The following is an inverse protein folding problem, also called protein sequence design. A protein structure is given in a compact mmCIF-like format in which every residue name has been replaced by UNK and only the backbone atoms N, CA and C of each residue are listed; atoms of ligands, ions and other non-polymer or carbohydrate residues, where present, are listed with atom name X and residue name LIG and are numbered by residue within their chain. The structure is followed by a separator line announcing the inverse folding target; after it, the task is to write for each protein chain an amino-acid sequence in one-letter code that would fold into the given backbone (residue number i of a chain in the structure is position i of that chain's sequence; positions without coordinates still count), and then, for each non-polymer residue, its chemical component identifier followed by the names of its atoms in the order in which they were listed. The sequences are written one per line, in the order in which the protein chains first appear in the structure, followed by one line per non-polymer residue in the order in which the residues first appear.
data_IF_882239460278
#
_entry.id   IF_882239460278
#
_cell.length_a   1.000
_cell.length_b   1.000
_cell.length_c   1.000
_cell.angle_alpha   90.00
_cell.angle_beta   90.00
_cell.angle_gamma   90.00
#
_symmetry.space_group_name_H-M   'P 1'
#
loop_
_entity.id
_entity.type
_entity.pdbx_description
1 polymer ?
#
# COMPACT_ATOMS: atom_id res chain seq x y z
N UNK A 1 -13.87 9.65 15.50
CA UNK A 1 -13.84 10.38 15.62
C UNK A 1 -15.30 11.66 16.06
N UNK A 2 -16.27 11.26 14.63
CA UNK A 2 -17.14 11.90 14.68
C UNK A 2 -18.03 12.17 16.16
N UNK A 3 -18.16 10.61 17.06
CA UNK A 3 -18.41 10.41 18.20
C UNK A 3 -17.89 11.25 19.70
N UNK A 4 -16.27 11.18 19.61
CA UNK A 4 -15.71 12.15 20.26
C UNK A 4 -16.14 13.77 20.16
N UNK A 5 -15.38 13.87 18.58
CA UNK A 5 -16.39 15.40 18.41
C UNK A 5 -17.72 15.76 18.83
N UNK A 6 -19.12 15.12 19.12
CA UNK A 6 -20.29 14.93 19.53
C UNK A 6 -19.98 15.27 20.74
N UNK A 7 -19.40 14.41 21.62
CA UNK A 7 -19.01 14.15 23.46
C UNK A 7 -18.23 15.52 23.42
N UNK A 8 -17.18 15.97 22.50
CA UNK A 8 -16.61 17.34 22.94
C UNK A 8 -17.61 18.12 22.72
N UNK A 9 -18.02 18.21 21.89
CA UNK A 9 -19.53 19.74 21.72
C UNK A 9 -20.23 19.66 22.75
N UNK A 10 -20.59 18.76 23.53
CA UNK A 10 -21.45 18.46 24.40
C UNK A 10 -20.83 18.89 25.83
N UNK A 11 -19.87 18.29 26.11
CA UNK A 11 -19.43 18.97 27.25
C UNK A 11 -18.53 20.21 27.51
N UNK A 12 -17.32 20.36 26.70
CA UNK A 12 -17.37 21.82 26.42
C UNK A 12 -17.57 23.04 26.15
N UNK A 13 -18.81 23.00 25.27
CA UNK A 13 -19.76 23.94 24.76
C UNK A 13 -19.12 24.90 23.94
N UNK A 14 -18.80 26.17 24.02
CA UNK A 14 -18.10 26.73 23.14
C UNK A 14 -16.74 27.18 23.12
N UNK A 15 -16.48 26.20 24.30
CA UNK A 15 -14.54 26.50 24.31
C UNK A 15 -13.37 25.23 23.07
N UNK A 16 -14.85 24.29 22.44
CA UNK A 16 -14.63 23.37 21.66
C UNK A 16 -13.68 24.00 20.32
N UNK A 17 -14.43 25.44 19.75
CA UNK A 17 -13.72 25.93 18.82
C UNK A 17 -12.14 26.02 18.71
N UNK A 18 -11.50 26.57 20.02
CA UNK A 18 -10.14 26.88 20.18
C UNK A 18 -9.44 25.46 19.93
N UNK A 19 -9.96 24.16 20.46
CA UNK A 19 -8.94 23.06 19.97
C UNK A 19 -9.13 22.54 18.82
N UNK A 20 -10.41 22.79 18.22
CA UNK A 20 -11.10 22.93 16.98
C UNK A 20 -10.11 23.67 15.86
N UNK A 21 -9.86 25.16 15.79
CA UNK A 21 -9.14 26.43 15.33
C UNK A 21 -7.48 25.63 15.30
N UNK A 22 -6.73 25.37 16.82
CA UNK A 22 -5.56 25.21 16.87
C UNK A 22 -5.56 23.71 15.97
N UNK A 23 -6.52 22.58 15.95
CA UNK A 23 -6.37 21.68 15.15
C UNK A 23 -6.46 21.78 13.67
N UNK A 24 -7.09 22.52 13.04
CA UNK A 24 -7.18 23.11 11.76
C UNK A 24 -6.15 23.48 11.54
N UNK A 25 -5.32 24.64 12.11
CA UNK A 25 -4.63 25.52 11.95
C UNK A 25 -2.63 24.27 11.67
N UNK A 26 -2.75 23.26 12.48
CA UNK A 26 -1.39 22.27 12.85
C UNK A 26 -1.88 21.31 11.28
N UNK A 27 -3.65 20.96 11.11
CA UNK A 27 -3.73 19.76 9.74
C UNK A 27 -3.29 20.67 8.53
N UNK A 28 -3.82 22.44 8.56
CA UNK A 28 -3.05 22.88 7.02
C UNK A 28 -1.55 23.41 7.18
N UNK A 29 -1.24 23.48 8.46
CA UNK A 29 0.42 23.90 8.66
C UNK A 29 1.26 22.34 7.85
N UNK A 30 0.58 21.16 8.22
CA UNK A 30 1.06 20.13 8.11
C UNK A 30 1.03 19.25 6.47
N UNK A 31 0.05 19.74 6.14
CA UNK A 31 -0.44 19.37 5.32
C UNK A 31 -1.00 20.02 3.68
N UNK A 32 -1.25 21.39 3.99
CA UNK A 32 -0.79 22.57 3.00
C UNK A 32 -0.38 22.34 1.63
N UNK A 33 0.93 22.37 1.81
CA UNK A 33 1.93 22.10 0.75
C UNK A 33 1.39 20.67 0.04
N UNK A 34 1.22 19.73 0.47
CA UNK A 34 0.54 18.35 -0.30
C UNK A 34 -0.68 18.83 -0.96
N UNK A 35 -1.75 19.46 -0.41
CA UNK A 35 -3.21 19.92 -1.09
C UNK A 35 -2.60 20.69 -2.37
N UNK A 36 -1.45 21.99 -2.01
CA UNK A 36 -1.41 22.90 -2.99
C UNK A 36 -0.84 22.42 -4.61
N UNK A 37 -0.11 21.42 -3.92
CA UNK A 37 1.01 20.49 -5.02
C UNK A 37 -0.09 19.81 -5.77
N UNK A 38 -1.22 18.84 -5.10
CA UNK A 38 -2.13 18.34 -5.65
C UNK A 38 -2.63 18.78 -6.79
N UNK A 39 -3.38 20.13 -6.07
CA UNK A 39 -4.03 21.15 -6.92
C UNK A 39 -3.20 21.60 -7.67
N UNK A 40 -2.43 21.85 -7.65
CA UNK A 40 -1.90 22.78 -9.08
C UNK A 40 -1.59 21.19 -10.36
N UNK A 41 -1.20 20.33 -9.52
CA UNK A 41 -1.06 18.76 -10.62
C UNK A 41 -2.29 18.44 -10.99
N UNK A 42 -3.30 18.44 -10.72
CA UNK A 42 -3.96 17.27 -10.79
C UNK A 42 -5.90 18.46 -10.99
N UNK A 43 -5.48 19.73 -10.44
CA UNK A 43 -6.51 20.70 -10.14
C UNK A 43 -7.80 19.99 -8.94
N UNK A 44 -7.04 19.01 -8.16
CA UNK A 44 -8.07 18.32 -6.86
C UNK A 44 -6.82 18.36 -5.82
N UNK A 45 -7.55 18.73 -4.85
CA UNK A 45 -6.40 18.86 -3.38
C UNK A 45 -6.30 17.36 -3.08
N UNK A 46 -6.44 16.26 -3.50
CA UNK A 46 -6.77 14.86 -3.04
C UNK A 46 -5.84 14.24 -4.15
N UNK A 47 -5.82 15.07 -5.19
CA UNK A 47 -5.76 13.72 -6.62
C UNK A 47 -6.35 12.34 -6.68
N UNK A 48 -7.77 12.24 -6.61
CA UNK A 48 -7.94 10.83 -6.01
C UNK A 48 -8.00 10.15 -7.22
N UNK A 49 -7.00 8.78 -7.48
CA UNK A 49 -7.30 8.05 -8.66
C UNK A 49 -8.43 6.94 -8.39
N UNK A 50 -9.46 7.82 -9.52
CA UNK A 50 -10.54 7.06 -9.71
C UNK A 50 -10.60 5.50 -10.36
N UNK A 51 -9.46 5.18 -10.95
CA UNK A 51 -8.97 3.74 -11.34
C UNK A 51 -9.36 2.64 -9.99
N UNK A 52 -9.06 3.30 -8.96
CA UNK A 52 -8.92 2.39 -7.49
C UNK A 52 -10.63 2.27 -7.05
N UNK A 53 -11.58 3.32 -7.14
CA UNK A 53 -12.65 3.06 -7.09
C UNK A 53 -13.63 2.60 -7.82
N UNK A 54 -14.67 1.66 -6.74
CA UNK A 54 -15.58 1.18 -7.17
C UNK A 54 -16.40 1.96 -8.50
N UNK A 55 -17.24 1.48 -9.43
CA UNK A 55 -17.22 2.17 -10.91
C UNK A 55 -19.26 2.37 -10.10
N UNK A 56 -19.74 2.34 -9.17
CA UNK A 56 -20.91 3.08 -8.69
C UNK A 56 -20.73 2.50 -7.23
N UNK A 57 -21.97 3.05 -6.76
CA UNK A 57 -21.99 2.89 -5.08
C UNK A 57 -23.15 2.13 -5.20
N UNK A 58 -23.03 1.05 -3.92
CA UNK A 58 -24.32 0.31 -3.78
C UNK A 58 -23.90 -0.74 -2.93
N UNK A 59 -25.02 -2.07 -2.83
CA UNK A 59 -24.88 -2.99 -2.28
C UNK A 59 -24.09 -3.85 -2.66
N UNK A 60 -23.94 -3.90 -4.28
CA UNK A 60 -23.05 -5.16 -4.78
C UNK A 60 -21.96 -4.97 -4.71
N UNK A 61 -20.90 -3.40 -4.63
CA UNK A 61 -19.69 -3.59 -4.49
C UNK A 61 -19.39 -3.58 -2.96
N UNK A 62 -20.30 -3.85 -1.89
CA UNK A 62 -20.49 -3.77 -0.42
C UNK A 62 -20.03 -6.03 -0.18
N UNK A 63 -21.58 -6.02 -0.83
CA UNK A 63 -21.25 -7.58 -0.99
C UNK A 63 -20.68 -8.30 -1.51
N UNK A 64 -20.01 -8.01 -2.53
CA UNK A 64 -18.52 -8.39 -3.27
C UNK A 64 -17.06 -8.23 -2.35
N UNK A 65 -16.79 -7.13 -1.98
CA UNK A 65 -15.58 -6.48 -1.72
C UNK A 65 -15.03 -7.01 -0.03
N UNK A 66 -16.52 -7.25 0.42
CA UNK A 66 -16.04 -7.35 2.18
C UNK A 66 -15.85 -8.67 2.23
N UNK A 67 -16.46 -9.33 1.67
CA UNK A 67 -16.11 -11.11 1.50
C UNK A 67 -14.87 -11.37 0.81
N UNK A 68 -14.44 -10.84 0.08
CA UNK A 68 -12.90 -10.83 -0.58
C UNK A 68 -12.04 -10.34 0.63
N UNK A 69 -12.33 -8.78 1.30
CA UNK A 69 -11.45 -8.39 1.86
C UNK A 69 -11.31 -8.95 3.27
N UNK A 70 -12.00 -10.01 4.17
CA UNK A 70 -12.51 -10.47 4.75
C UNK A 70 -11.54 -12.33 4.75
N UNK A 71 -11.80 -12.38 3.55
CA UNK A 71 -11.33 -13.86 3.15
C UNK A 71 -9.35 -13.70 2.78
N UNK A 72 -8.99 -12.89 2.73
CA UNK A 72 -7.45 -12.28 2.32
C UNK A 72 -7.43 -12.13 4.04
N UNK A 73 -7.76 -12.33 5.00
CA UNK A 73 -7.36 -12.43 6.30
C UNK A 73 -6.88 -14.05 6.88
N UNK A 74 -7.43 -15.00 6.17
CA UNK A 74 -7.58 -16.25 6.44
C UNK A 74 -6.82 -17.05 5.66
N UNK A 75 -5.69 -16.09 5.26
CA UNK A 75 -4.66 -17.05 4.47
C UNK A 75 -3.85 -18.05 5.64
N UNK A 76 -3.33 -18.94 4.96
CA UNK A 76 -2.86 -19.87 5.72
C UNK A 76 -1.15 -20.63 5.00
N UNK A 77 -0.84 -21.44 5.93
CA UNK A 77 0.32 -21.82 5.12
C UNK A 77 -0.03 -22.96 4.81
N UNK A 78 -1.23 -23.47 5.17
CA UNK A 78 -1.52 -24.94 4.21
C UNK A 78 -2.17 -24.59 2.93
N UNK A 79 -1.94 -25.16 2.02
CA UNK A 79 -2.68 -24.69 0.21
C UNK A 79 -4.34 -24.84 0.54
N UNK A 80 -4.27 -26.46 1.11
CA UNK A 80 -5.77 -27.04 0.90
C UNK A 80 -6.61 -26.37 1.84
N UNK A 81 -6.49 -25.66 3.42
CA UNK A 81 -7.42 -24.73 3.61
C UNK A 81 -7.39 -23.28 2.75
N UNK A 82 -6.52 -22.56 2.07
CA UNK A 82 -6.53 -21.94 1.19
C UNK A 82 -7.70 -21.91 0.14
N UNK A 83 -7.30 -23.53 -0.33
CA UNK A 83 -8.24 -23.66 -1.63
C UNK A 83 -9.45 -23.85 -1.12
N UNK A 84 -10.02 -24.45 0.09
CA UNK A 84 -11.44 -23.90 0.95
C UNK A 84 -11.80 -22.51 0.69
N UNK A 85 -11.02 -21.42 1.71
CA UNK A 85 -11.69 -20.17 1.55
C UNK A 85 -11.97 -19.44 -0.32
N UNK A 86 -11.11 -20.12 -1.09
CA UNK A 86 -10.99 -19.68 -2.12
C UNK A 86 -12.31 -20.39 -2.59
N UNK A 87 -12.93 -21.62 -2.35
CA UNK A 87 -13.85 -21.90 -2.90
C UNK A 87 -15.00 -21.71 -1.90
N UNK A 88 -14.97 -21.40 -0.79
CA UNK A 88 -16.00 -20.46 -0.10
C UNK A 88 -16.86 -19.51 -0.85
N UNK A 89 -15.35 -18.56 -1.20
CA UNK A 89 -15.95 -17.01 -1.74
C UNK A 89 -16.04 -17.16 -2.99
N UNK A 90 -15.81 -18.21 -4.38
CA UNK A 90 -16.12 -18.61 -5.58
C UNK A 90 -18.05 -18.84 -5.16
N UNK A 91 -18.47 -19.72 -4.48
CA UNK A 91 -19.18 -20.26 -3.90
C UNK A 91 -20.09 -19.24 -3.76
N UNK A 92 -19.73 -18.04 -3.06
CA UNK A 92 -20.59 -17.21 -2.74
C UNK A 92 -20.87 -16.27 -3.31
N UNK A 93 -19.88 -15.94 -4.36
CA UNK A 93 -19.84 -14.89 -5.76
C UNK A 93 -21.10 -15.75 -6.73
N UNK A 94 -21.03 -16.87 -6.80
CA UNK A 94 -22.18 -17.45 -7.80
C UNK A 94 -23.57 -17.55 -7.33
N UNK A 95 -23.30 -17.37 -5.91
CA UNK A 95 -24.89 -17.30 -5.34
C UNK A 95 -25.31 -15.77 -5.61
N UNK A 96 -24.59 -14.89 -5.38
CA UNK A 96 -24.89 -13.98 -5.71
C UNK A 96 -24.87 -13.04 -6.67
N UNK A 97 -24.61 -14.27 -7.89
CA UNK A 97 -25.19 -13.78 -9.34
C UNK A 97 -23.93 -12.65 -9.89
N UNK A 98 -22.24 -12.69 -9.18
CA UNK A 98 -21.96 -12.07 -9.46
C UNK A 98 -20.44 -12.94 -9.95
N UNK A 99 -19.32 -11.79 -10.90
CA UNK A 99 -18.36 -12.07 -10.90
C UNK A 99 -17.08 -12.13 -10.02
N UNK A 100 -16.37 -12.89 -9.60
CA UNK A 100 -15.11 -12.73 -8.13
C UNK A 100 -14.13 -11.44 -8.62
N UNK A 101 -14.24 -11.05 -9.85
CA UNK A 101 -13.02 -10.83 -10.44
C UNK A 101 -13.67 -9.40 -11.48
N UNK A 102 -15.20 -8.99 -11.64
CA UNK A 102 -15.54 -8.26 -12.27
C UNK A 102 -15.01 -6.79 -11.82
N UNK A 103 -14.40 -6.29 -12.62
CA UNK A 103 -13.88 -4.85 -13.46
C UNK A 103 -14.04 -3.66 -12.78
N UNK A 104 -15.71 -3.66 -12.41
CA UNK A 104 -16.38 -2.77 -11.69
C UNK A 104 -16.30 -2.91 -10.38
N UNK A 105 -15.71 -3.87 -9.60
CA UNK A 105 -15.45 -3.98 -8.35
C UNK A 105 -14.26 -4.67 -7.79
N UNK A 106 -13.39 -4.76 -9.22
CA UNK A 106 -11.93 -5.53 -8.98
C UNK A 106 -10.70 -4.51 -9.80
N UNK A 107 -9.94 -4.43 -9.03
CA UNK A 107 -8.79 -3.34 -10.04
C UNK A 107 -8.37 -4.14 -10.73
N UNK A 108 -8.29 -3.37 -12.08
CA UNK A 108 -7.66 -4.94 -13.46
C UNK A 108 -6.58 -5.30 -13.53
N UNK A 109 -4.91 -4.11 -12.68
CA UNK A 109 -3.63 -4.46 -12.36
C UNK A 109 -3.75 -5.75 -11.76
N UNK A 110 -4.82 -5.70 -10.61
CA UNK A 110 -4.76 -6.84 -9.56
C UNK A 110 -4.71 -8.15 -10.07
N UNK A 111 -3.45 -9.54 -9.68
CA UNK A 111 -3.95 -10.54 -10.29
C UNK A 111 -5.42 -11.05 -9.77
N UNK A 112 -6.26 -11.98 -10.42
CA UNK A 112 -7.30 -12.50 -10.09
C UNK A 112 -7.08 -13.03 -8.62
N UNK A 113 -8.37 -12.45 -8.15
CA UNK A 113 -8.99 -13.29 -6.81
C UNK A 113 -8.64 -14.85 -6.38
N UNK A 114 -7.44 -15.25 -5.68
CA UNK A 114 -6.87 -16.52 -5.10
C UNK A 114 -7.10 -16.25 -3.91
N UNK A 115 -7.12 -17.11 -2.59
CA UNK A 115 -6.52 -17.37 -1.78
C UNK A 115 -5.07 -18.23 -1.65
N UNK A 116 -4.08 -17.97 -2.58
CA UNK A 116 -2.98 -17.86 -2.54
C UNK A 116 -2.03 -18.16 -1.47
N UNK A 117 -1.27 -18.91 -1.72
CA UNK A 117 0.12 -18.82 -0.39
C UNK A 117 0.08 -17.70 0.76
N UNK A 118 0.31 -18.02 1.80
CA UNK A 118 0.77 -16.77 2.79
C UNK A 118 1.85 -16.73 2.66
N UNK A 119 2.18 -15.17 2.34
CA UNK A 119 3.42 -14.51 2.26
C UNK A 119 3.54 -13.86 3.47
N UNK A 120 4.59 -13.99 3.88
CA UNK A 120 5.10 -13.08 5.29
C UNK A 120 5.45 -11.91 4.84
N UNK A 121 5.03 -11.48 3.62
CA UNK A 121 4.94 -9.69 3.50
C UNK A 121 4.05 -8.82 4.28
N UNK A 122 4.60 -7.43 4.59
CA UNK A 122 4.04 -6.78 4.50
C UNK A 122 2.29 -6.09 3.81
N UNK A 123 2.50 -6.70 2.95
CA UNK A 123 1.14 -6.45 1.86
C UNK A 123 0.01 -7.35 1.91
N UNK A 124 0.88 -8.67 2.22
CA UNK A 124 0.18 -9.66 2.62
C UNK A 124 -0.26 -10.54 3.68
N UNK A 125 0.37 -9.40 5.09
CA UNK A 125 0.11 -9.86 6.62
C UNK A 125 -1.25 -10.07 6.73
N UNK A 126 -1.58 -11.43 6.83
CA UNK A 126 -3.28 -12.38 7.41
C UNK A 126 -3.43 -11.73 8.93
N UNK A 127 -4.53 -12.16 9.28
CA UNK A 127 -4.97 -11.43 10.77
C UNK A 127 -6.02 -12.74 11.50
N UNK A 128 -5.83 -14.54 11.03
CA UNK A 128 -6.95 -15.22 10.71
C UNK A 128 -7.82 -14.98 12.03
N UNK A 129 -6.93 -15.28 13.01
CA UNK A 129 -7.55 -15.25 14.38
C UNK A 129 -8.06 -14.28 14.93
N UNK A 130 -7.40 -12.76 14.42
CA UNK A 130 -7.93 -11.59 14.99
C UNK A 130 -9.12 -11.63 14.43
N UNK A 131 -9.45 -11.65 12.97
CA UNK A 131 -10.56 -11.56 12.56
C UNK A 131 -11.70 -12.19 13.00
N UNK A 132 -11.57 -13.27 12.72
CA UNK A 132 -12.44 -14.18 13.93
C UNK A 132 -12.69 -13.97 15.41
N UNK A 133 -12.14 -13.61 15.96
CA UNK A 133 -12.05 -12.91 17.05
C UNK A 133 -13.14 -11.52 17.50
N UNK A 134 -12.63 -10.84 16.34
CA UNK A 134 -13.89 -9.32 15.86
C UNK A 134 -15.45 -9.68 15.39
N UNK A 135 -15.26 -10.91 14.66
CA UNK A 135 -16.49 -11.59 14.14
C UNK A 135 -16.82 -11.81 14.89
N UNK A 136 -16.47 -12.66 16.18
CA UNK A 136 -17.55 -13.47 17.33
C UNK A 136 -17.60 -12.15 18.64
N UNK A 137 -16.56 -11.26 18.37
CA UNK A 137 -17.19 -10.01 19.30
C UNK A 137 -18.35 -9.23 18.65
N UNK A 138 -18.56 -8.98 17.28
CA UNK A 138 -19.35 -8.35 16.64
C UNK A 138 -20.81 -9.21 17.26
N UNK A 139 -20.69 -10.46 16.78
CA UNK A 139 -21.72 -11.22 17.18
C UNK A 139 -22.33 -11.12 18.35
N UNK A 140 -21.39 -11.82 19.50
CA UNK A 140 -21.70 -11.27 21.17
C UNK A 140 -22.55 -9.96 21.27
N UNK A 141 -22.00 -8.98 21.36
CA UNK A 141 -22.37 -7.55 21.30
C UNK A 141 -23.66 -7.40 20.91
N UNK A 142 -24.06 -7.79 19.18
CA UNK A 142 -25.53 -7.71 18.93
C UNK A 142 -26.23 -8.71 19.60
N UNK A 143 -26.48 -9.96 19.74
CA UNK A 143 -26.85 -10.78 20.46
C UNK A 143 -27.14 -10.43 22.22
N UNK A 144 -25.88 -9.17 22.65
CA UNK A 144 -26.44 -8.85 23.93
C UNK A 144 -26.54 -7.53 24.18
N UNK A 145 -27.13 -6.73 23.54
CA UNK A 145 -27.01 -5.52 23.37
C UNK A 145 -27.51 -5.11 24.53
N UNK A 146 -28.70 -5.55 24.90
CA UNK A 146 -29.64 -4.78 25.97
C UNK A 146 -28.86 -5.24 27.35
N UNK A 147 -27.67 -6.00 27.65
CA UNK A 147 -26.89 -6.80 28.68
C UNK A 147 -25.76 -5.37 28.88
N UNK A 148 -25.77 -4.30 27.68
CA UNK A 148 -24.48 -3.79 27.64
C UNK A 148 -24.41 -2.44 27.45
N UNK A 149 -23.82 -1.61 27.63
CA UNK A 149 -23.47 -0.20 27.44
C UNK A 149 -23.68 0.09 25.85
N UNK A 150 -24.75 1.38 25.69
CA UNK A 150 -24.97 1.56 24.53
C UNK A 150 -24.06 1.70 23.64
N UNK A 151 -23.17 2.42 24.12
CA UNK A 151 -21.51 3.06 23.69
C UNK A 151 -20.98 2.21 22.63
N UNK A 152 -20.52 0.61 23.50
CA UNK A 152 -19.87 0.00 22.92
C UNK A 152 -20.71 -0.54 21.81
N UNK A 153 -22.03 -0.76 21.86
CA UNK A 153 -22.79 -1.11 20.69
C UNK A 153 -22.24 -0.41 19.35
N UNK A 154 -22.53 1.26 19.54
CA UNK A 154 -22.15 1.88 18.28
C UNK A 154 -21.03 2.11 18.27
N UNK A 155 -20.06 2.32 19.27
CA UNK A 155 -18.63 1.73 18.63
C UNK A 155 -18.25 0.67 18.18
N UNK A 156 -19.02 -0.81 18.42
CA UNK A 156 -18.87 -2.19 17.12
C UNK A 156 -19.54 -1.50 15.72
N UNK A 157 -20.67 -0.99 15.85
CA UNK A 157 -21.12 -0.42 14.57
C UNK A 157 -20.65 0.86 14.00
N UNK A 158 -19.85 1.20 14.36
CA UNK A 158 -18.77 2.37 13.77
C UNK A 158 -17.62 1.23 12.84
N UNK A 159 -17.11 0.50 14.09
CA UNK A 159 -16.46 -0.14 13.26
C UNK A 159 -16.82 -1.09 12.29
N UNK A 160 -17.59 -1.82 12.29
CA UNK A 160 -18.38 -2.35 10.93
C UNK A 160 -18.75 -1.58 9.94
N UNK A 161 -19.30 -0.37 9.89
CA UNK A 161 -19.22 0.64 9.06
C UNK A 161 -17.89 1.58 8.27
N UNK A 162 -17.23 1.24 8.69
CA UNK A 162 -15.53 1.30 8.18
C UNK A 162 -15.13 0.19 7.15
N UNK A 163 -15.12 -0.68 7.73
CA UNK A 163 -15.40 -1.81 6.69
C UNK A 163 -16.14 -1.63 5.62
N UNK A 164 -17.37 -1.78 5.82
CA UNK A 164 -18.62 -1.60 4.79
C UNK A 164 -18.24 -0.57 3.90
N UNK A 165 -17.66 0.51 4.17
CA UNK A 165 -17.56 1.72 3.47
C UNK A 165 -16.11 1.51 2.40
N UNK A 166 -15.25 0.92 3.31
CA UNK A 166 -13.54 0.88 2.61
C UNK A 166 -14.66 -0.17 1.37
N UNK A 167 -14.89 -1.24 1.76
CA UNK A 167 -15.54 -2.03 0.43
C UNK A 167 -16.67 -1.38 -0.67
N UNK A 168 -17.29 -0.68 -0.39
CA UNK A 168 -18.12 0.35 -0.78
C UNK A 168 -17.38 1.15 -1.98
N UNK A 169 -16.23 1.83 -1.30
CA UNK A 169 -15.53 2.97 -2.00
C UNK A 169 -14.65 2.34 -3.28
N UNK A 170 -13.69 1.31 -2.70
CA UNK A 170 -12.67 0.80 -2.97
C UNK A 170 -12.72 -0.67 -4.10
N UNK A 171 -12.51 -0.15 -5.18
CA UNK A 171 -12.18 -1.93 -6.04
C UNK A 171 -10.98 -2.32 -5.13
N UNK A 172 -11.33 -4.11 -5.22
CA UNK A 172 -10.87 -4.44 -4.61
C UNK A 172 -9.27 -5.33 -5.49
N UNK A 173 -8.64 -5.62 -4.26
CA UNK A 173 -6.91 -5.72 -4.99
C UNK A 173 -5.90 -6.56 -3.67
N UNK A 174 -5.02 -6.99 -4.00
CA UNK A 174 -4.31 -8.17 -3.40
C UNK A 174 -3.81 -7.67 -2.15
N UNK A 175 -3.37 -5.84 -2.19
CA UNK A 175 -2.65 -5.31 -1.31
C UNK A 175 -3.28 -4.79 -0.47
N UNK A 176 -4.38 -5.43 -0.83
CA UNK A 176 -5.48 -4.94 0.63
C UNK A 176 -5.42 -4.66 2.37
N UNK A 177 -4.35 -5.98 2.51
CA UNK A 177 -4.02 -6.33 3.93
C UNK A 177 -3.85 -5.15 4.73
N UNK A 178 -2.73 -4.36 3.85
CA UNK A 178 -2.22 -3.11 4.88
C UNK A 178 -2.88 -1.64 5.15
N UNK A 179 -3.92 -1.59 4.03
CA UNK A 179 -5.05 -1.13 4.41
C UNK A 179 -6.15 -1.08 5.34
N UNK A 180 -6.05 -2.48 5.76
CA UNK A 180 -7.10 -2.77 6.76
C UNK A 180 -6.32 -2.75 8.26
N UNK A 181 -5.33 -2.17 8.31
CA UNK A 181 -4.83 -2.37 9.56
C UNK A 181 -5.58 -0.89 10.65
N UNK A 182 -5.70 0.14 10.05
CA UNK A 182 -6.25 1.03 11.24
C UNK A 182 -7.97 0.52 11.13
N UNK A 183 -7.91 -0.26 10.69
CA UNK A 183 -9.69 -1.15 10.91
C UNK A 183 -9.43 -2.09 12.26
N UNK A 184 -8.52 -2.90 11.51
CA UNK A 184 -7.94 -3.85 13.15
C UNK A 184 -7.15 -3.05 14.24
N UNK A 185 -6.33 -2.13 14.22
CA UNK A 185 -6.29 -1.53 15.45
C UNK A 185 -7.96 -0.87 16.36
N UNK A 186 -8.50 -0.55 15.18
CA UNK A 186 -9.51 -0.21 16.19
C UNK A 186 -10.81 -1.39 16.24
N UNK A 187 -10.59 -2.23 15.90
CA UNK A 187 -11.52 -3.48 16.70
C UNK A 187 -10.70 -3.96 17.60
N UNK A 188 -9.53 -3.84 18.35
CA UNK A 188 -9.21 -4.12 19.65
C UNK A 188 -9.63 -3.80 20.51
N UNK A 189 -10.37 -3.05 20.76
CA UNK A 189 -11.38 -2.55 22.20
C UNK A 189 -12.43 -3.45 22.23
N UNK A 190 -12.96 -3.74 21.20
CA UNK A 190 -14.05 -4.80 21.07
C UNK A 190 -13.66 -6.19 21.29
N UNK A 191 -12.61 -6.45 20.56
CA UNK A 191 -11.90 -7.94 20.72
C UNK A 191 -11.85 -7.93 22.20
N UNK A 192 -11.20 -6.86 22.82
CA UNK A 192 -10.68 -6.81 24.23
C UNK A 192 -12.14 -6.77 25.33
N UNK A 193 -12.92 -6.13 25.22
CA UNK A 193 -14.08 -5.91 25.69
C UNK A 193 -14.80 -7.83 25.83
N UNK A 194 -15.11 -8.67 24.40
CA UNK A 194 -15.46 -9.54 24.29
C UNK A 194 -14.65 -10.58 25.33
N UNK A 195 -13.51 -10.81 25.38
CA UNK A 195 -12.64 -11.59 26.03
C UNK A 195 -12.35 -11.19 28.02
N UNK A 196 -12.67 -9.57 27.77
CA UNK A 196 -12.59 -10.01 29.29
C UNK A 196 -13.82 -10.20 29.73
N UNK A 197 -14.81 -10.71 29.22
CA UNK A 197 -16.52 -11.32 29.31
C UNK A 197 -16.08 -12.57 29.52
N UNK A 198 -14.79 -13.50 28.86
CA UNK A 198 -15.06 -14.74 28.77
C UNK A 198 -14.06 -15.50 29.67
N UNK A 199 -13.94 -16.99 30.00
CA UNK A 199 -13.10 -17.82 31.07
C UNK A 199 -11.79 -17.13 30.91
N UNK A 200 -11.26 -16.80 31.95
CA UNK A 200 -9.53 -16.51 32.43
C UNK A 200 -8.99 -17.66 31.46
N UNK A 201 -9.17 -18.71 31.26
CA UNK A 201 -8.22 -19.36 30.38
C UNK A 201 -8.18 -19.28 29.12
N UNK A 202 -9.49 -18.64 28.33
CA UNK A 202 -10.34 -18.47 27.09
C UNK A 202 -9.15 -17.29 26.85
N UNK A 203 -9.22 -16.18 27.59
CA UNK A 203 -8.78 -15.11 27.69
C UNK A 203 -6.86 -15.18 27.27
N UNK A 204 -6.64 -16.03 28.34
CA UNK A 204 -5.16 -16.42 28.08
C UNK A 204 -4.51 -17.19 26.67
N UNK A 205 -5.07 -17.75 26.63
CA UNK A 205 -5.07 -19.34 25.01
C UNK A 205 -5.37 -17.85 24.02
N UNK A 206 -6.26 -17.21 23.49
CA UNK A 206 -6.45 -16.21 22.65
C UNK A 206 -5.05 -15.66 22.69
N UNK A 207 -4.60 -14.71 23.98
CA UNK A 207 -3.28 -13.58 23.93
C UNK A 207 -2.00 -14.61 23.15
N UNK A 208 -2.31 -15.67 23.71
CA UNK A 208 -0.92 -16.77 23.80
C UNK A 208 -0.58 -17.00 21.55
N UNK A 209 -2.30 -17.50 21.33
CA UNK A 209 -2.21 -17.43 19.99
C UNK A 209 -2.18 -16.68 19.17
N UNK A 210 -2.49 -15.44 19.71
CA UNK A 210 -2.20 -14.15 18.98
C UNK A 210 -0.80 -13.61 18.63
N UNK A 211 -0.27 -13.92 19.91
CA UNK A 211 1.26 -13.77 19.93
C UNK A 211 2.23 -14.54 19.19
N UNK A 212 2.06 -16.10 19.26
CA UNK A 212 2.72 -17.27 18.46
C UNK A 212 2.07 -17.00 17.12
N UNK A 213 1.24 -16.15 16.63
CA UNK A 213 0.64 -15.95 15.20
C UNK A 213 1.27 -14.35 14.69
N UNK A 214 1.58 -13.62 15.33
CA UNK A 214 2.18 -12.90 14.86
C UNK A 214 4.20 -13.25 14.30
N UNK A 215 4.69 -13.87 15.90
CA UNK A 215 5.70 -14.47 15.12
C UNK A 215 6.51 -14.14 13.95
N UNK A 216 6.27 -15.31 13.17
CA UNK A 216 6.41 -15.22 12.13
C UNK A 216 6.58 -14.00 10.84
N UNK A 217 5.63 -13.08 11.13
CA UNK A 217 5.70 -12.23 10.66
C UNK A 217 7.04 -10.80 11.06
N UNK A 218 7.23 -11.30 12.42
CA UNK A 218 7.97 -10.26 12.88
C UNK A 218 9.47 -11.05 12.19
N UNK A 219 9.81 -12.27 13.01
CA UNK A 219 11.15 -12.93 12.62
C UNK A 219 11.55 -13.13 11.44
N UNK A 220 10.73 -13.42 10.35
CA UNK A 220 10.47 -14.25 9.42
C UNK A 220 10.20 -13.31 7.90
N UNK A 221 9.56 -12.32 8.06
CA UNK A 221 9.39 -11.15 7.24
C UNK A 221 9.95 -11.51 6.12
N UNK A 222 9.36 -11.46 4.56
CA UNK A 222 9.84 -11.92 3.33
C UNK A 222 11.15 -10.63 3.22
N UNK A 223 10.83 -9.40 3.26
CA UNK A 223 11.43 -8.22 3.01
C UNK A 223 12.59 -7.46 4.25
N UNK A 224 12.50 -7.58 5.25
CA UNK A 224 12.92 -7.55 6.14
C UNK A 224 13.25 -8.49 7.62
N UNK A 225 13.80 -9.61 7.34
CA UNK A 225 13.45 -10.42 8.33
C UNK A 225 14.71 -10.55 9.22
N UNK A 226 14.37 -10.49 10.44
CA UNK A 226 15.42 -10.71 11.76
C UNK A 226 16.15 -11.73 11.41
N UNK A 227 15.76 -12.93 11.31
CA UNK A 227 16.07 -14.50 11.73
C UNK A 227 16.30 -14.87 9.88
N UNK A 228 17.38 -15.48 9.98
CA UNK A 228 17.29 -16.10 7.79
C UNK A 228 18.47 -15.59 7.16
N UNK A 229 18.23 -16.35 6.36
CA UNK A 229 19.93 -15.36 5.13
C UNK A 229 20.02 -14.13 4.51
N UNK A 230 18.76 -13.80 4.74
CA UNK A 230 18.44 -12.28 4.86
C UNK A 230 18.44 -11.39 6.02
N UNK A 231 18.84 -11.92 6.56
CA UNK A 231 18.17 -10.86 7.56
C UNK A 231 18.95 -9.57 8.00
N UNK A 232 18.37 -8.59 8.19
CA UNK A 232 18.78 -7.02 8.58
C UNK A 232 20.23 -7.04 9.11
N UNK A 233 20.48 -7.63 9.88
CA UNK A 233 21.88 -7.95 10.88
C UNK A 233 23.06 -8.79 10.02
N UNK A 234 22.60 -9.09 9.11
CA UNK A 234 24.10 -10.06 8.00
C UNK A 234 23.92 -9.96 7.02
N UNK A 235 23.10 -8.77 6.05
CA UNK A 235 23.23 -8.49 4.60
C UNK A 235 23.55 -6.82 4.93
N UNK A 236 24.35 -5.91 4.13
CA UNK A 236 24.96 -4.79 3.87
C UNK A 236 23.15 -3.92 3.56
N UNK A 237 23.47 -2.75 3.84
CA UNK A 237 22.22 -1.67 4.14
C UNK A 237 21.79 -1.47 2.39
N UNK A 238 22.53 -1.73 1.73
CA UNK A 238 22.71 -1.60 0.03
C UNK A 238 21.38 -2.74 -0.74
N UNK A 239 22.02 -4.12 0.02
CA UNK A 239 21.21 -5.23 -0.62
C UNK A 239 19.94 -5.03 0.08
N UNK A 240 19.33 -4.24 1.19
CA UNK A 240 18.47 -5.01 2.40
C UNK A 240 17.35 -3.64 0.70
N UNK A 241 17.89 -2.73 0.59
CA UNK A 241 17.03 -1.92 -0.54
C UNK A 241 16.40 -2.79 -1.69
N UNK A 242 17.24 -3.71 -2.14
CA UNK A 242 16.77 -4.78 -3.14
C UNK A 242 15.79 -6.06 -3.08
N UNK A 243 15.48 -6.39 -1.53
CA UNK A 243 15.04 -7.56 -1.23
C UNK A 243 13.91 -7.96 -1.84
N UNK A 244 13.14 -6.61 -1.99
CA UNK A 244 11.61 -6.92 -3.01
C UNK A 244 11.74 -7.33 -4.06
N UNK A 245 12.72 -6.75 -4.66
CA UNK A 245 13.30 -6.79 -6.12
C UNK A 245 14.61 -7.12 -6.70
N UNK A 246 14.86 -8.33 -6.57
CA UNK A 246 16.16 -8.54 -6.52
C UNK A 246 16.90 -8.36 -7.62
N UNK A 247 16.18 -8.24 -8.89
CA UNK A 247 16.31 -8.29 -10.54
C UNK A 247 17.07 -6.80 -10.36
N UNK A 248 16.49 -5.87 -9.70
CA UNK A 248 16.84 -4.58 -10.01
C UNK A 248 18.35 -4.28 -9.27
N UNK A 249 18.46 -4.75 -8.56
CA UNK A 249 20.10 -4.91 -7.69
C UNK A 249 21.24 -4.66 -9.08
N UNK A 250 21.30 -5.70 -9.62
CA UNK A 250 23.02 -5.43 -10.56
C UNK A 250 22.43 -4.39 -11.24
N UNK A 251 21.21 -4.84 -11.78
CA UNK A 251 21.52 -2.81 -12.98
C UNK A 251 21.54 -1.49 -12.35
N UNK A 252 20.74 -1.84 -11.37
CA UNK A 252 21.42 -0.24 -10.25
C UNK A 252 22.77 0.22 -9.65
N UNK A 253 23.39 -1.35 -9.58
CA UNK A 253 25.24 -0.97 -9.02
C UNK A 253 25.56 -0.86 -10.37
N UNK A 254 25.65 -1.94 -12.07
CA UNK A 254 25.93 -1.37 -12.79
C UNK A 254 25.99 -0.25 -13.55
N UNK A 255 25.10 0.72 -13.60
CA UNK A 255 24.59 2.17 -13.94
C UNK A 255 25.51 2.71 -13.14
N UNK A 256 25.49 3.12 -11.89
CA UNK A 256 25.72 3.33 -10.69
C UNK A 256 27.20 3.71 -10.99
N UNK A 257 27.83 2.21 -11.49
CA UNK A 257 29.53 2.47 -11.68
C UNK A 257 30.03 3.30 -12.59
N UNK A 258 28.77 3.06 -14.39
CA UNK A 258 28.87 3.63 -15.30
C UNK A 258 29.16 5.36 -15.08
N UNK A 259 27.64 5.58 -14.29
CA UNK A 259 27.98 7.09 -14.03
C UNK A 259 28.82 7.60 -13.52
N UNK A 260 29.31 7.07 -12.52
CA UNK A 260 30.44 7.34 -11.75
C UNK A 260 31.68 7.29 -12.49
N UNK A 261 31.96 6.50 -12.91
CA UNK A 261 32.96 6.29 -14.08
C UNK A 261 33.50 7.79 -15.38
N UNK A 262 32.22 7.68 -15.73
CA UNK A 262 32.68 8.70 -16.75
C UNK A 262 32.13 10.23 -15.95
N UNK A 263 31.47 10.28 -14.84
CA UNK A 263 31.59 11.32 -13.88
C UNK A 263 30.28 12.33 -14.70
N UNK A 264 29.44 11.62 -14.36
CA UNK A 264 27.57 12.64 -15.13
C UNK A 264 27.15 12.92 -14.07
N UNK A 265 26.38 14.38 -14.46
CA UNK A 265 26.09 14.76 -13.27
C UNK A 265 24.65 15.48 -13.21
N UNK A 266 24.00 14.87 -14.50
CA UNK A 266 22.86 15.64 -15.33
C UNK A 266 22.10 14.01 -15.82
N UNK A 267 21.27 13.44 -15.00
CA UNK A 267 20.62 12.37 -15.45
C UNK A 267 18.94 12.45 -15.64
N UNK A 268 18.75 11.81 -16.69
CA UNK A 268 17.17 12.03 -17.18
C UNK A 268 16.44 10.39 -17.02
N UNK A 269 15.45 10.33 -15.72
CA UNK A 269 14.68 9.50 -15.72
C UNK A 269 13.37 9.27 -16.48
N UNK A 270 13.21 8.20 -17.32
CA UNK A 270 12.27 7.25 -18.00
C UNK A 270 11.37 6.30 -17.41
N UNK A 271 10.35 6.66 -16.21
CA UNK A 271 10.22 5.25 -15.24
C UNK A 271 8.92 5.27 -15.08
N UNK A 272 8.30 4.57 -14.58
CA UNK A 272 6.57 4.41 -14.55
C UNK A 272 6.57 5.24 -12.96
N UNK A 273 5.34 4.84 -12.73
CA UNK A 273 4.74 5.12 -11.18
C UNK A 273 5.50 3.90 -10.11
N UNK A 274 5.41 2.81 -10.24
CA UNK A 274 6.18 1.57 -9.47
C UNK A 274 7.27 1.51 -9.83
N UNK A 275 7.97 2.38 -10.50
CA UNK A 275 9.57 2.63 -10.34
C UNK A 275 10.29 2.52 -9.48
N UNK A 276 11.76 2.06 -8.82
CA UNK A 276 12.03 2.42 -8.20
C UNK A 276 13.56 3.91 -7.97
N UNK A 277 13.11 4.92 -7.56
CA UNK A 277 13.98 5.94 -7.61
C UNK A 277 15.16 5.99 -6.07
N UNK A 278 14.42 5.61 -5.77
CA UNK A 278 15.52 5.47 -4.37
C UNK A 278 16.45 5.08 -4.12
N UNK A 279 16.69 4.22 -4.57
CA UNK A 279 18.31 2.87 -4.26
C UNK A 279 19.30 4.03 -5.09
N UNK A 280 19.27 4.73 -6.26
CA UNK A 280 20.37 5.11 -7.25
C UNK A 280 20.38 6.53 -6.60
N UNK A 281 19.80 7.02 -5.31
CA UNK A 281 19.60 8.33 -4.52
C UNK A 281 21.25 7.67 -3.68
N UNK A 282 20.59 6.79 -3.14
CA UNK A 282 21.40 6.17 -2.07
C UNK A 282 22.92 5.84 -2.69
N UNK A 283 23.16 5.07 -4.32
CA UNK A 283 24.40 4.73 -4.39
C UNK A 283 25.19 5.68 -4.74
N UNK A 284 24.53 6.42 -4.99
CA UNK A 284 25.19 7.57 -5.49
C UNK A 284 25.56 9.11 -4.78
N UNK A 285 25.24 8.63 -3.19
CA UNK A 285 24.94 9.50 -2.30
C UNK A 285 25.95 10.49 -2.06
N UNK A 286 27.70 10.14 -2.54
CA UNK A 286 28.22 10.81 -2.07
C UNK A 286 28.77 11.45 -3.04
N UNK A 287 28.02 11.85 -4.58
CA UNK A 287 28.58 12.58 -5.74
C UNK A 287 27.77 14.12 -5.08
N UNK A 288 28.67 14.85 -5.97
CA UNK A 288 28.42 16.30 -5.25
C UNK A 288 27.95 16.86 -7.07
N UNK A 289 26.73 17.78 -6.72
CA UNK A 289 26.19 18.13 -7.62
C UNK A 289 25.38 17.10 -8.77
N UNK A 290 24.73 16.28 -8.53
CA UNK A 290 24.37 15.39 -9.13
C UNK A 290 22.77 15.89 -9.38
N UNK A 291 22.19 16.00 -10.16
CA UNK A 291 21.18 16.40 -10.66
C UNK A 291 20.47 15.33 -11.47
N UNK A 292 19.40 14.64 -10.72
CA UNK A 292 17.93 13.93 -11.54
C UNK A 292 16.88 14.16 -11.64
N UNK A 293 16.31 14.22 -12.70
CA UNK A 293 15.06 14.26 -13.21
C UNK A 293 14.32 13.49 -14.29
N UNK A 294 13.18 13.53 -13.74
CA UNK A 294 12.12 13.05 -14.81
C UNK A 294 12.09 13.86 -16.52
N UNK A 295 12.13 13.01 -17.03
CA UNK A 295 11.84 13.42 -18.46
C UNK A 295 11.12 12.55 -19.51
N UNK A 296 10.48 13.14 -20.11
CA UNK A 296 9.39 12.39 -21.16
C UNK A 296 8.02 12.09 -20.43
N UNK A 297 7.74 13.02 -19.43
CA UNK A 297 6.39 12.35 -18.40
C UNK A 297 5.29 12.48 -19.50
N UNK A 298 4.52 11.56 -19.40
CA UNK A 298 2.72 10.96 -19.84
C UNK A 298 1.95 11.28 -18.82
N UNK A 299 2.37 12.02 -17.70
CA UNK A 299 1.18 11.99 -16.98
C UNK A 299 0.55 13.63 -16.34
N UNK A 300 -0.08 13.88 -15.71
CA UNK A 300 -0.63 15.16 -15.75
C UNK A 300 0.45 16.13 -14.76
N UNK A 301 1.87 15.74 -14.22
CA UNK A 301 2.66 15.95 -13.88
C UNK A 301 3.75 16.59 -15.03
N UNK A 302 3.64 16.09 -16.44
CA UNK A 302 4.22 17.13 -17.16
C UNK A 302 4.61 18.77 -17.51
N UNK A 303 3.57 18.77 -17.00
CA UNK A 303 3.93 20.41 -16.63
C UNK A 303 4.76 21.25 -16.21
N UNK A 304 5.65 20.40 -15.29
CA UNK A 304 6.35 20.45 -14.03
C UNK A 304 8.05 19.87 -14.89
N UNK A 305 7.60 19.42 -16.08
CA UNK A 305 9.33 18.97 -17.17
C UNK A 305 10.12 20.12 -17.24
N UNK A 306 11.39 20.32 -16.38
CA UNK A 306 12.33 21.21 -17.22
C UNK A 306 12.65 21.29 -18.30
N UNK A 307 11.62 22.12 -19.26
CA UNK A 307 12.09 21.68 -20.91
C UNK A 307 13.60 22.17 -21.36
N UNK A 308 14.43 22.58 -20.01
CA UNK A 308 15.91 23.03 -20.07
C UNK A 308 16.48 22.29 -19.93
N UNK A 309 16.28 21.22 -19.25
CA UNK A 309 16.72 20.23 -18.81
C UNK A 309 17.34 19.19 -20.02
N UNK A 310 18.99 19.19 -20.04
CA UNK A 310 19.58 17.95 -21.19
C UNK A 310 20.64 17.08 -20.28
N UNK A 311 20.09 16.18 -20.46
CA UNK A 311 20.84 14.87 -19.24
C UNK A 311 22.05 14.59 -20.26
N UNK A 312 23.02 14.14 -18.82
CA UNK A 312 24.30 13.82 -19.69
C UNK A 312 24.16 11.85 -20.21
N UNK A 313 23.29 11.22 -19.29
CA UNK A 313 22.52 10.07 -18.98
C UNK A 313 21.28 9.79 -18.87
N UNK A 314 20.88 8.61 -19.24
CA UNK A 314 19.04 8.12 -19.46
C UNK A 314 19.00 7.16 -18.80
N UNK A 315 18.34 6.64 -17.49
CA UNK A 315 18.02 5.76 -16.94
C UNK A 315 16.64 5.23 -17.54
N UNK A 316 16.66 4.58 -18.39
CA UNK A 316 14.83 4.05 -18.98
C UNK A 316 14.69 2.60 -18.51
N UNK A 317 13.36 2.52 -18.34
CA UNK A 317 12.69 1.31 -18.35
C UNK A 317 11.25 1.26 -19.02
N UNK A 318 10.56 2.36 -20.18
CA UNK A 318 9.85 2.48 -20.45
C UNK A 318 9.47 2.96 -21.89
N UNK A 319 10.36 2.97 -22.75
CA UNK A 319 10.27 3.15 -24.32
C UNK A 319 11.41 2.78 -24.75
N UNK A 320 11.36 2.18 -25.72
CA UNK A 320 11.98 1.44 -26.38
C UNK A 320 12.69 2.20 -27.27
N UNK A 321 14.43 1.74 -27.86
CA UNK A 321 15.26 2.24 -28.38
C UNK A 321 15.07 2.01 -30.03
N UNK A 322 15.44 2.81 -31.10
CA UNK A 322 15.03 2.97 -32.05
C UNK A 322 15.84 1.50 -32.89
N UNK A 323 15.77 1.02 -33.82
CA UNK A 323 16.53 -0.26 -34.19
C UNK A 323 18.00 -0.03 -34.27
N UNK A 324 19.04 1.06 -34.00
CA UNK A 324 19.87 1.14 -33.57
C UNK A 324 20.43 1.51 -32.56
N UNK A 325 19.34 1.25 -31.34
CA UNK A 325 19.20 1.75 -29.74
C UNK A 325 19.31 2.89 -29.62
N UNK A 326 18.92 3.74 -30.13
CA UNK A 326 18.58 5.03 -29.32
C UNK A 326 17.21 5.90 -29.52
N UNK A 327 17.49 6.73 -28.46
CA UNK A 327 16.43 8.05 -27.63
C UNK A 327 16.59 9.00 -28.25
N UNK A 328 16.11 9.95 -28.90
CA UNK A 328 16.02 11.64 -29.38
C UNK A 328 15.52 12.06 -28.57
N UNK A 329 15.88 13.41 -27.80
CA UNK A 329 15.42 14.57 -26.38
C UNK A 329 16.38 15.26 -26.90
N UNK A 330 15.56 16.63 -26.91
CA UNK A 330 15.74 17.98 -26.93
C UNK A 330 16.84 18.22 -28.18
N UNK A 331 16.79 17.10 -29.05
CA UNK A 331 17.63 17.45 -30.33
C UNK A 331 19.24 16.77 -30.20
N UNK A 332 19.00 16.02 -28.97
CA UNK A 332 20.19 15.31 -28.54
C UNK A 332 19.91 13.90 -28.72
N UNK A 333 20.88 12.97 -29.12
CA UNK A 333 20.84 11.82 -29.51
C UNK A 333 21.36 10.78 -28.37
N UNK A 334 20.57 9.86 -27.41
CA UNK A 334 21.47 9.17 -26.67
C UNK A 334 21.34 7.70 -26.98
N UNK A 335 22.40 7.11 -27.01
CA UNK A 335 22.68 5.81 -27.55
C UNK A 335 22.84 5.06 -26.17
N UNK A 336 22.17 3.51 -26.28
CA UNK A 336 22.25 2.41 -25.61
C UNK A 336 23.70 2.32 -25.11
N UNK A 337 24.24 2.38 -23.89
CA UNK A 337 25.67 1.68 -23.55
C UNK A 337 25.46 0.92 -22.33
N UNK A 338 24.45 0.26 -21.70
CA UNK A 338 24.04 -0.59 -21.04
C UNK A 338 22.47 -1.39 -21.49
N UNK A 339 22.52 -2.56 -21.11
CA UNK A 339 21.06 -3.12 -20.93
C UNK A 339 20.99 -4.01 -20.21
N UNK A 340 20.33 -4.55 -19.25
CA UNK A 340 19.42 -5.71 -18.46
C UNK A 340 18.08 -5.65 -18.33
N UNK A 341 17.34 -6.60 -19.19
CA UNK A 341 15.51 -5.99 -18.73
C UNK A 341 15.12 -6.10 -17.23
N UNK A 342 14.77 -4.97 -17.24
CA UNK A 342 13.84 -4.24 -18.18
C UNK A 342 14.44 -2.80 -18.04
N UNK A 343 15.73 -2.65 -17.55
CA UNK A 343 16.60 -1.80 -17.55
C UNK A 343 17.94 -1.30 -18.34
N UNK A 344 17.41 0.43 -18.88
CA UNK A 344 18.72 0.46 -19.79
C UNK A 344 19.27 1.47 -19.55
N UNK A 345 20.23 1.59 -19.81
CA UNK A 345 21.12 3.00 -19.74
C UNK A 345 21.87 3.34 -21.21
N UNK A 346 21.59 5.07 -21.02
CA UNK A 346 21.58 5.73 -22.28
C UNK A 346 22.76 6.48 -21.96
N UNK A 347 23.74 6.87 -23.23
CA UNK A 347 24.56 8.12 -22.58
C UNK A 347 24.67 9.05 -24.21
N UNK A 348 24.72 10.18 -23.87
CA UNK A 348 24.56 11.01 -24.57
C UNK A 348 25.51 11.02 -25.69
N UNK A 349 25.61 10.81 -27.38
CA UNK A 349 26.45 10.56 -28.00
C UNK A 349 27.08 12.32 -28.45
N UNK A 350 28.33 12.28 -28.11
CA UNK A 350 29.02 13.14 -28.55
C UNK A 350 28.94 13.93 -29.81
N UNK A 351 29.05 15.01 -30.06
CA UNK A 351 28.99 16.01 -31.11
C UNK A 351 29.77 15.66 -32.05
#
# INVERSE_FOLDING_TARGET
IVMYGIQAIIKLRLQVWRALLIGIIIFIALNGTFFLRNYSAFQHPLAPDTTLQNTFIGIQPIATNTVKNLAMHFLSPWPAINNVVTSIVIKYHQFIHTDINDPRFSWEFSPPFSASQLYPHEDYATAPFYILFFLIACAYLLFNMRKHSWKISIYALVIISMWLTFSLLLKWQVWHCRLHLPMLLASTPLIAFYLNNCRKSVRIVSIVVFILFALPSIFYNYSRPIIGKNSIFTNSKYDQYFFNQPTNQKPFFDISAIMQRNNLKNIGWIISGDSWEYPMWVLLNDETHLRMEHILVKNATQKFEDASFIPDGIINKMIEPDSLGRIYYHNTIYQVVYENDPWMFMQKVGD
#
